data_IF_490449310421
#
_entry.id   IF_490449310421
#
_cell.length_a   1.000
_cell.length_b   1.000
_cell.length_c   1.000
_cell.angle_alpha   90.00
_cell.angle_beta   90.00
_cell.angle_gamma   90.00
#
_symmetry.space_group_name_H-M   'P 1'
#
loop_
_entity.id
_entity.type
_entity.pdbx_description
1 polymer ?
#
# COMPACT_ATOMS: atom_id res chain seq x y z
N UNK A 1 -30.60 -24.37 -25.12
CA UNK A 1 -28.91 -25.38 -25.54
C UNK A 1 -28.52 -25.05 -23.98
N UNK A 2 -27.95 -26.58 -23.35
CA UNK A 2 -27.46 -26.82 -21.88
C UNK A 2 -26.04 -27.11 -22.45
N UNK A 3 -24.91 -26.19 -22.78
CA UNK A 3 -23.91 -26.30 -22.76
C UNK A 3 -23.00 -27.56 -21.78
N UNK A 4 -22.31 -28.70 -22.20
CA UNK A 4 -21.38 -29.23 -21.10
C UNK A 4 -20.06 -29.29 -21.94
N UNK A 5 -19.26 -28.64 -21.12
CA UNK A 5 -17.96 -28.52 -20.93
C UNK A 5 -17.08 -29.49 -20.42
N UNK A 6 -16.17 -30.36 -21.05
CA UNK A 6 -15.44 -31.39 -20.49
C UNK A 6 -14.11 -30.60 -19.79
N UNK A 7 -14.11 -30.83 -18.53
CA UNK A 7 -12.57 -30.31 -17.61
C UNK A 7 -11.39 -31.31 -18.72
N UNK A 8 -10.42 -30.89 -19.43
CA UNK A 8 -9.11 -31.78 -18.74
C UNK A 8 -8.14 -31.05 -18.36
N UNK A 9 -7.72 -32.45 -17.62
CA UNK A 9 -6.51 -32.61 -16.92
C UNK A 9 -5.23 -31.61 -16.42
N UNK A 10 -5.40 -32.02 -14.90
CA UNK A 10 -4.32 -31.89 -13.90
C UNK A 10 -3.03 -32.09 -14.76
N UNK A 11 -1.73 -31.41 -15.06
CA UNK A 11 -0.42 -31.74 -15.01
C UNK A 11 0.12 -31.11 -13.41
N UNK A 12 0.39 -31.80 -12.41
CA UNK A 12 1.41 -31.53 -11.57
C UNK A 12 2.76 -31.44 -11.55
N UNK A 13 3.62 -30.22 -11.81
CA UNK A 13 4.88 -30.14 -11.64
C UNK A 13 5.12 -29.16 -11.01
N UNK A 14 6.48 -28.89 -10.09
CA UNK A 14 7.28 -28.74 -9.01
C UNK A 14 6.32 -27.18 -9.05
N UNK A 15 6.12 -26.44 -8.20
CA UNK A 15 6.63 -25.67 -7.56
C UNK A 15 5.65 -23.80 -7.45
N UNK A 16 5.03 -23.70 -8.13
CA UNK A 16 3.78 -22.76 -8.38
C UNK A 16 2.78 -23.10 -8.95
N UNK A 17 1.75 -22.91 -7.99
CA UNK A 17 -0.13 -22.93 -8.39
C UNK A 17 -0.52 -22.00 -9.34
N UNK A 18 -0.52 -21.69 -10.75
CA UNK A 18 -1.18 -20.90 -11.67
C UNK A 18 -2.58 -20.73 -11.37
N UNK A 19 -2.89 -19.53 -10.75
CA UNK A 19 -4.86 -19.85 -10.69
C UNK A 19 -5.01 -19.24 -11.81
N UNK A 20 -5.26 -20.20 -13.07
CA UNK A 20 -5.63 -19.55 -14.16
C UNK A 20 -7.43 -19.11 -14.47
N UNK A 21 -8.24 -18.45 -14.44
CA UNK A 21 -8.99 -17.63 -14.39
C UNK A 21 -9.56 -17.82 -15.68
N UNK A 22 -10.16 -18.74 -16.95
CA UNK A 22 -10.15 -18.76 -17.93
C UNK A 22 -11.29 -17.70 -18.44
N UNK A 23 -10.62 -16.41 -18.75
CA UNK A 23 -11.49 -15.28 -19.95
C UNK A 23 -12.07 -14.64 -19.52
N UNK A 24 -11.89 -13.33 -20.57
CA UNK A 24 -10.63 -12.30 -21.12
C UNK A 24 -10.36 -11.23 -19.84
N UNK A 25 -9.48 -11.61 -18.97
CA UNK A 25 -8.87 -10.30 -17.61
C UNK A 25 -8.09 -9.40 -18.27
N UNK A 26 -8.22 -8.21 -19.17
CA UNK A 26 -7.07 -7.17 -18.92
C UNK A 26 -6.22 -7.33 -18.23
N UNK A 27 -5.02 -6.81 -19.12
CA UNK A 27 -3.72 -7.52 -17.44
C UNK A 27 -3.85 -6.37 -16.54
N UNK A 28 -4.72 -6.36 -15.76
CA UNK A 28 -4.80 -5.33 -14.59
C UNK A 28 -5.11 -6.30 -13.08
N UNK A 29 -4.66 -7.64 -13.05
CA UNK A 29 -5.20 -8.48 -12.14
C UNK A 29 -3.90 -8.26 -10.78
N UNK A 30 -4.14 -7.81 -9.87
CA UNK A 30 -3.29 -7.86 -8.65
C UNK A 30 -3.28 -9.35 -8.20
N UNK A 31 -2.29 -9.31 -8.51
CA UNK A 31 -1.14 -10.43 -7.87
C UNK A 31 -1.26 -10.61 -6.48
N UNK A 32 -1.78 -10.54 -5.52
CA UNK A 32 -1.17 -10.40 -4.24
C UNK A 32 -0.56 -11.98 -3.84
N UNK A 33 0.65 -11.84 -3.82
CA UNK A 33 1.80 -12.74 -3.41
C UNK A 33 1.72 -13.05 -2.02
N UNK A 34 1.29 -13.95 -1.37
CA UNK A 34 1.16 -14.12 0.16
C UNK A 34 2.58 -14.70 0.46
N UNK A 35 3.88 -14.19 1.18
CA UNK A 35 5.13 -14.86 1.52
C UNK A 35 4.57 -15.93 2.85
N UNK A 36 4.33 -17.28 2.44
CA UNK A 36 3.85 -18.84 3.66
C UNK A 36 4.91 -19.18 3.49
N UNK A 37 5.17 -19.59 4.59
CA UNK A 37 5.77 -20.20 5.76
C UNK A 37 5.25 -21.64 5.41
N UNK A 38 4.19 -22.52 4.75
CA UNK A 38 2.88 -22.75 5.44
C UNK A 38 2.46 -23.18 3.83
N UNK A 39 1.26 -24.37 3.20
CA UNK A 39 0.69 -24.36 2.14
C UNK A 39 -0.85 -23.03 2.29
N UNK A 40 -1.09 -22.07 1.35
CA UNK A 40 -2.35 -21.21 1.38
C UNK A 40 -3.34 -22.32 1.41
N UNK A 41 -4.67 -22.20 2.44
CA UNK A 41 -5.61 -22.85 2.29
C UNK A 41 -6.86 -22.00 1.97
N UNK A 42 -7.47 -22.00 0.67
CA UNK A 42 -8.47 -21.13 0.43
C UNK A 42 -9.54 -21.77 0.16
N UNK A 43 -10.73 -20.72 0.79
CA UNK A 43 -11.91 -21.66 0.37
C UNK A 43 -12.96 -20.67 -0.63
N UNK A 44 -14.14 -21.83 -0.99
CA UNK A 44 -15.38 -21.22 -2.07
C UNK A 44 -16.10 -20.57 -0.91
N UNK A 45 -16.79 -19.47 -1.64
CA UNK A 45 -18.13 -18.82 -0.55
C UNK A 45 -18.89 -19.26 0.12
N UNK A 46 -19.14 -20.85 -0.37
CA UNK A 46 -19.83 -21.92 -0.08
C UNK A 46 -19.73 -22.69 1.36
N UNK A 47 -18.05 -22.68 1.37
CA UNK A 47 -17.68 -23.80 2.24
C UNK A 47 -17.85 -23.17 3.69
N UNK A 48 -18.67 -24.05 4.69
CA UNK A 48 -19.29 -23.93 6.01
C UNK A 48 -17.57 -23.72 6.89
N UNK A 49 -17.27 -22.63 7.84
CA UNK A 49 -16.50 -22.19 8.95
C UNK A 49 -16.56 -23.51 9.90
N UNK A 50 -15.76 -24.29 9.97
CA UNK A 50 -15.98 -25.56 11.04
C UNK A 50 -14.58 -25.80 11.16
N UNK A 51 -14.30 -26.85 12.78
CA UNK A 51 -13.10 -27.12 13.01
C UNK A 51 -12.42 -27.56 11.93
N UNK A 52 -12.69 -28.29 10.62
CA UNK A 52 -11.86 -29.42 9.82
C UNK A 52 -11.42 -28.11 8.88
N UNK A 53 -12.28 -27.04 8.42
CA UNK A 53 -11.53 -25.83 7.87
C UNK A 53 -11.02 -24.49 8.79
N UNK A 54 -10.71 -24.98 9.74
CA UNK A 54 -10.13 -23.87 10.41
C UNK A 54 -8.59 -23.46 9.72
N UNK A 55 -8.42 -22.37 9.44
CA UNK A 55 -7.03 -21.32 8.73
C UNK A 55 -7.58 -21.68 7.06
N UNK A 56 -8.82 -21.73 7.02
CA UNK A 56 -9.43 -21.35 5.25
C UNK A 56 -9.12 -19.88 5.06
N UNK A 57 -8.93 -19.31 4.84
CA UNK A 57 -9.17 -17.90 3.87
C UNK A 57 -10.30 -17.99 2.95
N UNK A 58 -11.22 -16.94 2.85
CA UNK A 58 -11.75 -16.87 1.53
C UNK A 58 -12.20 -15.78 1.69
N UNK A 59 -12.59 -14.99 -0.13
CA UNK A 59 -13.00 -13.30 -0.47
C UNK A 59 -14.60 -13.51 0.14
N UNK A 60 -15.44 -12.13 0.71
CA UNK A 60 -16.52 -13.05 0.79
C UNK A 60 -17.47 -12.07 0.02
N UNK A 61 -17.36 -11.03 -1.18
CA UNK A 61 -17.53 -10.06 -1.87
C UNK A 61 -17.20 -8.74 -1.40
N UNK A 62 -16.98 -8.32 -0.51
CA UNK A 62 -16.21 -7.80 0.51
C UNK A 62 -14.87 -7.28 1.65
N UNK A 63 -14.77 -8.42 1.82
CA UNK A 63 -13.56 -8.45 2.15
C UNK A 63 -13.19 -9.93 2.72
N UNK A 64 -11.69 -9.95 2.86
CA UNK A 64 -11.31 -11.75 2.98
C UNK A 64 -11.38 -11.91 4.56
N UNK A 65 -11.86 -12.99 4.75
CA UNK A 65 -12.44 -14.27 6.21
C UNK A 65 -11.69 -14.95 6.50
N UNK A 66 -10.86 -15.17 7.43
CA UNK A 66 -10.84 -16.90 7.90
C UNK A 66 -11.52 -17.22 8.69
N UNK A 67 -11.21 -18.44 8.72
CA UNK A 67 -12.34 -19.50 9.43
C UNK A 67 -11.71 -20.22 11.06
N UNK A 68 -11.82 -19.54 11.81
CA UNK A 68 -11.57 -19.98 13.14
C UNK A 68 -12.11 -21.29 13.85
N UNK A 69 -12.57 -21.98 12.83
CA UNK A 69 -13.42 -23.14 13.18
C UNK A 69 -14.64 -23.34 13.58
N UNK A 70 -14.94 -22.26 14.24
CA UNK A 70 -16.46 -22.37 14.02
C UNK A 70 -17.29 -21.10 13.23
N UNK A 71 -16.64 -19.71 12.93
CA UNK A 71 -17.34 -18.80 12.16
C UNK A 71 -16.07 -18.16 11.17
N UNK A 72 -16.67 -18.12 9.40
CA UNK A 72 -15.77 -16.78 9.59
C UNK A 72 -15.72 -15.10 9.94
N UNK A 73 -14.55 -15.44 10.47
CA UNK A 73 -14.20 -13.75 10.84
C UNK A 73 -13.17 -12.87 9.73
N UNK A 74 -13.64 -11.39 9.69
CA UNK A 74 -12.73 -10.87 8.80
C UNK A 74 -11.55 -10.44 9.31
N UNK A 75 -10.69 -10.90 8.54
CA UNK A 75 -9.06 -10.13 8.62
C UNK A 75 -9.02 -8.89 8.76
N UNK A 76 -9.15 -8.48 10.13
CA UNK A 76 -8.94 -6.85 10.55
C UNK A 76 -7.40 -6.74 10.02
N UNK A 77 -7.37 -5.08 9.90
CA UNK A 77 -6.33 -4.45 9.00
C UNK A 77 -5.86 -4.33 10.89
N UNK A 78 -4.96 -4.33 11.13
CA UNK A 78 -4.26 -4.18 12.43
C UNK A 78 -3.92 -2.43 12.50
N UNK A 79 -4.68 -1.96 13.65
CA UNK A 79 -4.52 -0.47 13.87
C UNK A 79 -3.84 -0.30 14.61
N UNK A 80 -3.86 1.33 15.42
CA UNK A 80 -3.74 2.30 16.67
C UNK A 80 -4.17 3.06 16.52
N UNK A 81 -4.81 3.67 17.68
CA UNK A 81 -5.40 5.01 17.97
C UNK A 81 -4.48 6.33 18.10
N UNK A 82 -4.58 7.06 17.11
CA UNK A 82 -3.73 8.84 17.68
C UNK A 82 -4.26 9.90 17.22
N UNK A 83 -4.15 10.75 17.87
CA UNK A 83 -4.97 12.44 17.68
C UNK A 83 -6.41 11.84 16.75
N UNK A 84 -7.22 11.17 17.60
CA UNK A 84 -8.72 11.28 17.49
C UNK A 84 -8.93 10.34 15.99
N UNK A 85 -8.22 9.87 15.84
CA UNK A 85 -8.12 8.69 14.60
C UNK A 85 -7.51 7.32 14.43
N UNK A 86 -8.11 6.26 13.73
CA UNK A 86 -7.73 4.89 13.49
C UNK A 86 -6.89 4.94 12.79
N UNK A 87 -5.43 4.22 12.72
CA UNK A 87 -4.17 4.53 11.69
C UNK A 87 -4.17 2.82 11.80
N UNK A 88 -3.51 2.48 10.30
CA UNK A 88 -2.86 2.00 10.38
C UNK A 88 -1.55 1.46 10.69
N UNK A 89 -1.44 0.38 11.94
CA UNK A 89 -0.04 -0.14 12.56
C UNK A 89 1.26 0.04 12.20
N UNK A 90 1.06 -0.42 11.11
CA UNK A 90 2.30 -0.19 9.58
C UNK A 90 2.19 0.36 8.73
N UNK A 91 3.47 0.86 8.17
CA UNK A 91 3.64 1.68 6.30
C UNK A 91 2.28 0.64 5.31
N UNK A 92 1.86 1.11 4.75
CA UNK A 92 1.37 0.33 3.45
C UNK A 92 2.85 -0.37 2.65
N UNK A 93 2.61 -1.85 2.86
CA UNK A 93 3.26 -2.58 2.67
C UNK A 93 4.11 -3.24 3.38
N UNK A 94 4.73 -2.72 4.59
CA UNK A 94 5.52 -3.25 5.65
C UNK A 94 4.71 -4.53 5.92
N UNK A 95 6.04 -5.19 6.49
CA UNK A 95 5.93 -6.87 6.69
C UNK A 95 5.24 -7.09 8.87
N UNK A 96 6.05 -5.60 9.21
CA UNK A 96 5.76 -5.46 10.71
C UNK A 96 5.64 -4.54 11.09
N UNK A 97 5.06 -4.16 12.56
CA UNK A 97 5.34 -2.82 13.33
C UNK A 97 6.91 -2.49 13.52
N UNK A 98 6.83 -1.19 13.67
CA UNK A 98 8.24 -0.87 13.49
C UNK A 98 8.95 -1.35 15.02
N UNK A 99 10.01 -2.11 14.83
CA UNK A 99 10.81 -2.27 16.31
C UNK A 99 12.09 -0.73 16.69
N UNK A 100 12.15 0.11 15.38
CA UNK A 100 13.24 0.88 15.50
C UNK A 100 12.90 2.03 14.25
N UNK A 101 13.58 3.28 14.34
CA UNK A 101 13.14 4.54 13.60
C UNK A 101 13.33 3.81 12.20
N UNK A 102 14.67 2.95 11.93
CA UNK A 102 15.26 2.36 10.78
C UNK A 102 15.19 1.01 10.96
N UNK A 103 14.03 0.49 11.21
CA UNK A 103 13.51 -1.11 10.80
C UNK A 103 13.05 -0.93 9.19
N UNK A 104 14.03 -1.75 8.98
CA UNK A 104 13.59 -2.40 6.93
C UNK A 104 12.30 -3.05 6.99
N UNK A 105 12.13 -3.65 7.94
CA UNK A 105 10.95 -4.43 7.47
C UNK A 105 9.53 -3.43 7.82
N UNK A 106 9.67 -2.50 8.54
CA UNK A 106 8.70 -1.65 8.70
C UNK A 106 8.40 -0.23 7.67
N UNK A 107 9.41 -0.43 6.97
CA UNK A 107 9.57 0.94 5.65
C UNK A 107 7.95 0.91 4.75
N UNK A 108 8.46 -0.07 4.32
CA UNK A 108 7.11 -0.47 3.60
C UNK A 108 7.49 0.33 1.82
N UNK A 109 6.24 0.32 1.21
CA UNK A 109 6.46 1.23 0.06
C UNK A 109 6.77 2.10 0.05
N UNK A 110 6.60 2.96 -1.42
CA UNK A 110 7.05 4.22 -1.91
C UNK A 110 6.55 4.25 -3.06
N UNK A 111 5.32 5.21 -3.01
CA UNK A 111 4.23 5.08 -4.01
C UNK A 111 4.53 6.70 -4.63
N UNK A 112 3.92 6.66 -5.86
CA UNK A 112 3.94 8.26 -6.58
C UNK A 112 2.62 8.94 -6.64
N UNK A 113 2.42 9.50 -6.31
CA UNK A 113 1.12 10.24 -5.70
C UNK A 113 0.02 10.11 -6.62
N UNK A 114 -1.07 9.63 -6.40
CA UNK A 114 -2.03 9.39 -7.24
C UNK A 114 -2.12 8.16 -7.74
N UNK A 115 -1.42 7.47 -7.63
CA UNK A 115 -1.09 5.66 -8.53
C UNK A 115 -1.67 4.83 -7.18
N UNK A 116 -2.81 4.10 -8.38
CA UNK A 116 -2.61 2.73 -7.31
C UNK A 116 -2.09 2.38 -7.14
N UNK A 117 -2.07 1.10 -6.26
CA UNK A 117 -0.56 -0.04 -5.85
C UNK A 117 -0.86 -1.24 -7.39
N UNK A 118 0.19 -0.93 -8.02
CA UNK A 118 0.16 -1.70 -9.20
C UNK A 118 1.51 -1.92 -9.56
N UNK A 119 2.43 -1.84 -8.52
CA UNK A 119 4.23 -2.71 -8.70
C UNK A 119 5.14 -1.48 -8.99
N UNK A 120 4.50 -0.07 -8.88
CA UNK A 120 5.56 1.05 -8.96
C UNK A 120 6.27 1.08 -7.49
N UNK A 121 5.41 1.12 -7.02
CA UNK A 121 5.77 1.25 -5.39
C UNK A 121 6.14 0.45 -4.77
N UNK A 122 7.22 -1.08 -4.86
CA UNK A 122 8.24 -1.39 -4.35
C UNK A 122 9.79 -0.87 -4.90
N UNK A 123 10.44 -0.87 -4.11
CA UNK A 123 11.73 0.01 -3.86
C UNK A 123 12.19 -0.16 -4.61
N UNK A 124 12.56 -1.98 -5.67
CA UNK A 124 13.22 -2.14 -6.44
C UNK A 124 12.17 -2.57 -8.17
N UNK A 125 11.26 -1.24 -8.04
CA UNK A 125 10.41 -1.56 -9.45
C UNK A 125 11.34 -0.99 -10.41
N UNK A 126 11.19 -1.04 -11.49
CA UNK A 126 11.93 -0.80 -12.99
C UNK A 126 11.23 0.25 -12.79
N UNK A 127 12.81 1.56 -13.38
CA UNK A 127 12.34 2.89 -14.24
C UNK A 127 11.77 2.98 -15.50
N UNK A 128 10.78 3.81 -15.76
CA UNK A 128 10.25 4.38 -16.99
C UNK A 128 10.67 5.81 -16.98
N UNK A 129 11.08 6.37 -18.24
CA UNK A 129 11.98 7.40 -18.42
C UNK A 129 10.48 7.98 -19.84
N UNK A 130 8.85 8.10 -19.34
CA UNK A 130 7.72 8.53 -20.01
C UNK A 130 6.56 9.03 -19.00
N UNK A 131 6.40 9.90 -19.42
CA UNK A 131 5.08 10.36 -18.31
C UNK A 131 3.51 10.28 -18.68
N UNK A 132 2.88 9.61 -17.89
CA UNK A 132 1.25 8.40 -18.22
C UNK A 132 0.75 10.05 -18.85
N UNK A 133 -0.17 10.00 -19.79
CA UNK A 133 -1.54 10.37 -20.24
C UNK A 133 -2.27 10.04 -19.74
N UNK A 134 -3.06 9.04 -18.79
CA UNK A 134 -3.91 7.93 -18.24
C UNK A 134 -3.70 8.48 -16.55
N UNK A 135 -5.07 8.08 -16.26
CA UNK A 135 -4.82 7.63 -14.52
C UNK A 135 -4.33 6.41 -14.06
N UNK A 136 -3.90 5.24 -15.00
CA UNK A 136 -3.87 4.17 -15.02
C UNK A 136 -2.77 3.77 -16.23
N UNK A 137 -1.82 3.92 -15.85
CA UNK A 137 -0.64 3.43 -17.12
C UNK A 137 -0.33 2.93 -17.53
N UNK A 138 -1.38 0.88 -17.46
CA UNK A 138 -1.01 0.42 -17.43
C UNK A 138 0.44 -0.95 -17.11
N UNK A 139 1.18 -0.48 -16.40
CA UNK A 139 2.37 -1.03 -16.10
C UNK A 139 3.16 -0.70 -14.54
N UNK A 140 3.55 -1.35 -13.81
CA UNK A 140 4.13 -1.19 -12.53
C UNK A 140 5.72 -0.26 -12.78
N UNK A 141 6.07 0.10 -13.79
CA UNK A 141 7.07 0.83 -13.52
C UNK A 141 7.20 2.23 -13.02
N UNK A 142 8.15 2.54 -12.37
CA UNK A 142 8.18 4.12 -11.46
C UNK A 142 8.68 4.71 -12.85
N UNK A 143 7.93 6.00 -13.10
CA UNK A 143 7.39 6.39 -13.83
C UNK A 143 8.80 7.82 -13.64
N UNK A 144 9.46 8.20 -14.37
CA UNK A 144 10.45 9.40 -14.02
C UNK A 144 10.13 10.24 -15.71
N UNK A 145 9.38 11.39 -15.15
CA UNK A 145 9.24 12.22 -16.20
C UNK A 145 10.21 13.25 -16.90
N UNK A 146 10.37 14.30 -17.73
CA UNK A 146 11.13 15.22 -17.68
C UNK A 146 11.17 15.79 -16.60
N UNK A 147 12.50 16.48 -16.31
CA UNK A 147 12.95 17.39 -15.51
C UNK A 147 11.78 18.31 -15.13
N UNK A 148 11.63 18.87 -15.78
CA UNK A 148 10.54 20.56 -16.04
C UNK A 148 9.20 19.89 -15.06
N UNK A 149 9.21 18.00 -15.65
CA UNK A 149 7.39 17.60 -14.92
C UNK A 149 7.74 17.73 -13.33
N UNK A 150 6.24 18.22 -12.60
CA UNK A 150 6.40 17.37 -10.94
C UNK A 150 5.71 16.25 -11.39
N UNK A 151 5.16 15.89 -12.09
CA UNK A 151 4.11 15.08 -11.79
C UNK A 151 4.13 13.65 -13.39
N UNK A 152 3.83 12.30 -12.73
CA UNK A 152 4.44 11.29 -13.29
C UNK A 152 3.25 10.94 -14.37
N UNK A 153 2.60 11.69 -14.83
CA UNK A 153 1.23 11.76 -15.45
C UNK A 153 1.06 13.54 -16.14
N UNK A 154 0.60 13.77 -17.43
CA UNK A 154 0.03 14.87 -17.53
C UNK A 154 -1.08 14.93 -18.53
N UNK A 155 -2.29 15.20 -18.73
CA UNK A 155 -2.72 16.44 -17.40
C UNK A 155 -2.93 15.61 -16.43
N UNK A 156 -1.80 16.80 -15.64
CA UNK A 156 -2.44 16.39 -13.59
C UNK A 156 -3.68 15.94 -13.35
N UNK A 157 -3.90 15.47 -11.97
CA UNK A 157 -5.67 14.89 -11.68
C UNK A 157 -5.10 14.75 -9.95
N UNK A 158 -6.31 15.84 -9.48
CA UNK A 158 -6.14 16.14 -8.18
C UNK A 158 -6.97 15.22 -7.32
N UNK A 159 -7.76 14.44 -8.33
CA UNK A 159 -9.56 13.77 -7.69
C UNK A 159 -8.21 12.44 -7.17
N UNK A 160 -7.39 11.67 -7.45
CA UNK A 160 -7.04 10.71 -7.42
C UNK A 160 -6.59 9.88 -5.80
N UNK A 161 -6.24 10.53 -5.19
CA UNK A 161 -6.40 10.23 -3.72
C UNK A 161 -7.51 10.87 -2.52
N UNK A 162 -7.83 12.03 -3.23
CA UNK A 162 -9.07 13.01 -2.67
C UNK A 162 -9.81 11.89 -2.23
N UNK A 163 -11.04 12.29 -1.12
CA UNK A 163 -12.29 12.14 -0.50
C UNK A 163 -12.45 10.17 -1.03
N UNK A 164 -11.13 9.23 -0.65
CA UNK A 164 -11.17 7.53 -1.07
C UNK A 164 -11.36 7.75 -2.39
N UNK A 165 -10.38 8.35 -2.99
CA UNK A 165 -10.19 8.99 -4.79
C UNK A 165 -9.92 7.42 -5.24
N UNK A 166 -10.06 7.66 -6.84
CA UNK A 166 -10.49 6.10 -7.42
C UNK A 166 -9.03 5.39 -7.49
N UNK A 167 -8.14 5.78 -7.21
CA UNK A 167 -6.39 4.87 -7.50
C UNK A 167 -6.18 5.32 -5.60
N UNK A 168 -7.41 5.05 -4.71
CA UNK A 168 -6.74 4.91 -3.07
C UNK A 168 -5.66 3.61 -3.25
N UNK A 169 -4.83 3.25 -2.44
CA UNK A 169 -4.19 2.28 -2.27
C UNK A 169 -3.80 1.39 -1.16
N UNK A 170 -5.27 2.18 0.14
CA UNK A 170 -5.21 1.76 1.08
C UNK A 170 -6.46 0.58 1.12
N UNK A 171 -5.99 -0.26 1.94
CA UNK A 171 -7.17 -1.32 1.93
C UNK A 171 -9.03 -0.75 2.39
N UNK A 172 -9.73 -1.54 1.90
CA UNK A 172 -11.16 -0.96 2.10
C UNK A 172 -11.30 -0.83 3.52
N UNK A 173 -12.39 0.82 3.66
CA UNK A 173 -12.15 1.48 4.63
C UNK A 173 -11.23 2.52 5.13
N UNK A 174 -10.13 1.93 4.64
CA UNK A 174 -9.01 3.25 5.11
C UNK A 174 -8.58 4.30 3.40
N UNK A 175 -8.14 5.04 3.95
CA UNK A 175 -7.55 6.01 3.20
C UNK A 175 -6.58 6.65 3.14
N UNK A 176 -5.86 7.91 2.70
CA UNK A 176 -4.84 8.52 2.86
C UNK A 176 -4.85 9.45 3.89
N UNK A 177 -4.17 10.04 4.95
CA UNK A 177 -4.77 10.61 5.66
C UNK A 177 -4.53 12.22 5.11
N UNK A 178 -5.06 13.16 5.04
CA UNK A 178 -5.22 14.90 5.06
C UNK A 178 -4.17 15.65 5.30
N UNK A 179 -3.63 16.66 5.07
CA UNK A 179 -2.77 17.59 5.89
C UNK A 179 -3.00 17.88 7.20
N UNK A 180 -4.42 17.92 7.60
CA UNK A 180 -4.50 18.62 9.06
C UNK A 180 -4.66 17.38 9.94
N UNK A 181 -4.75 15.95 9.66
CA UNK A 181 -4.28 15.09 10.38
C UNK A 181 -3.40 14.64 10.38
N UNK A 182 -2.73 14.80 9.15
CA UNK A 182 -0.82 14.93 10.05
C UNK A 182 -0.16 15.82 10.63
N UNK A 183 -0.61 16.96 10.37
CA UNK A 183 -0.62 18.10 11.32
C UNK A 183 -1.36 17.48 12.76
N UNK A 184 -2.07 17.51 13.30
CA UNK A 184 -2.51 16.73 14.04
C UNK A 184 -1.70 15.96 15.28
N UNK A 185 -1.23 14.71 14.17
CA UNK A 185 -0.76 13.83 14.80
C UNK A 185 0.73 14.31 14.72
N UNK A 186 1.30 15.26 14.04
CA UNK A 186 2.77 15.91 14.24
C UNK A 186 2.69 16.46 15.31
N UNK A 187 1.58 17.15 16.02
CA UNK A 187 1.40 18.12 17.08
C UNK A 187 1.70 17.61 18.47
N UNK A 188 1.36 16.02 18.28
CA UNK A 188 0.47 15.04 19.11
C UNK A 188 2.29 14.56 19.79
N UNK A 189 3.47 14.75 19.07
CA UNK A 189 4.57 14.43 19.26
C UNK A 189 5.34 15.30 20.32
N UNK A 190 6.05 14.80 21.36
CA UNK A 190 6.56 14.98 22.68
C UNK A 190 8.07 16.19 22.26
N UNK A 191 8.84 15.85 21.09
CA UNK A 191 9.32 16.30 20.06
C UNK A 191 9.11 16.43 18.48
N UNK A 192 9.10 17.61 17.96
CA UNK A 192 8.83 17.60 16.43
C UNK A 192 9.91 16.93 15.98
N UNK A 193 10.37 15.55 15.46
CA UNK A 193 11.39 15.08 14.56
C UNK A 193 11.44 13.53 14.72
N UNK A 194 12.43 13.09 14.62
CA UNK A 194 12.37 11.41 14.12
C UNK A 194 12.38 10.87 15.14
N UNK A 195 13.03 11.53 16.58
CA UNK A 195 12.64 10.82 17.76
C UNK A 195 11.06 10.76 18.42
N UNK A 196 10.49 12.01 17.63
CA UNK A 196 8.61 12.04 18.35
C UNK A 196 8.03 11.18 17.68
N UNK A 197 8.58 11.36 16.37
CA UNK A 197 7.80 10.43 15.62
C UNK A 197 7.70 8.91 15.59
N UNK A 198 8.76 8.23 15.80
CA UNK A 198 8.96 6.99 16.48
C UNK A 198 8.36 6.53 18.10
N UNK A 199 8.28 7.93 18.46
CA UNK A 199 7.80 7.55 20.11
C UNK A 199 6.60 7.87 20.26
N UNK A 200 5.79 8.25 18.99
CA UNK A 200 3.98 8.21 18.58
C UNK A 200 3.34 6.75 18.64
N UNK A 201 2.27 6.80 18.84
CA UNK A 201 1.69 5.75 18.82
C UNK A 201 1.52 5.51 17.13
N UNK A 202 1.90 5.65 16.67
CA UNK A 202 1.91 5.99 14.97
C UNK A 202 3.21 4.70 14.82
N UNK A 203 4.60 5.02 15.69
CA UNK A 203 5.90 4.32 15.09
C UNK A 203 6.65 4.59 13.91
N UNK A 204 6.54 5.93 13.68
CA UNK A 204 6.79 6.08 12.07
C UNK A 204 8.48 6.42 11.88
N UNK A 205 8.87 5.51 10.71
CA UNK A 205 10.24 5.01 10.40
C UNK A 205 10.44 6.20 9.49
N UNK A 206 11.92 6.37 9.29
CA UNK A 206 12.58 6.81 8.54
C UNK A 206 12.84 6.24 7.26
N UNK A 207 11.81 5.87 6.49
CA UNK A 207 11.86 4.48 4.93
C UNK A 207 12.64 5.42 4.22
N UNK A 208 13.18 6.98 4.61
CA UNK A 208 13.42 7.39 2.66
C UNK A 208 12.42 7.90 1.80
N UNK A 209 12.96 8.43 0.90
CA UNK A 209 12.28 8.44 -0.34
C UNK A 209 12.84 8.13 -1.96
N UNK A 210 12.24 8.11 -2.95
CA UNK A 210 12.27 7.53 -4.04
C UNK A 210 12.45 8.65 -5.06
N UNK A 211 13.34 9.02 -6.02
CA UNK A 211 13.42 10.84 -5.98
C UNK A 211 13.06 10.38 -7.49
N UNK A 212 12.25 11.52 -8.10
CA UNK A 212 11.11 11.56 -9.02
C UNK A 212 12.10 11.68 -10.42
N UNK A 213 13.46 12.26 -10.67
CA UNK A 213 14.33 12.39 -11.42
C UNK A 213 15.19 11.48 -11.87
N UNK A 214 16.06 10.60 -11.09
CA UNK A 214 16.66 9.32 -10.88
C UNK A 214 15.91 8.09 -10.82
N UNK A 215 14.95 8.12 -9.94
CA UNK A 215 14.52 7.48 -9.80
C UNK A 215 15.17 6.41 -8.14
N UNK A 216 16.24 6.80 -7.88
CA UNK A 216 17.35 6.56 -7.01
C UNK A 216 16.47 7.06 -5.18
N UNK A 217 16.86 5.72 -4.60
CA UNK A 217 16.17 5.63 -3.18
C UNK A 217 17.65 6.41 -1.86
N UNK A 218 16.77 7.70 -1.84
CA UNK A 218 17.46 8.49 -0.78
C UNK A 218 17.15 8.59 0.77
N UNK A 219 17.66 8.65 1.40
CA UNK A 219 17.68 8.87 2.98
C UNK A 219 16.92 8.23 3.69
N UNK A 220 17.12 6.64 3.54
CA UNK A 220 16.61 5.55 4.11
C UNK A 220 17.79 5.91 5.74
N UNK A 221 16.89 5.52 6.65
CA UNK A 221 17.45 5.50 7.89
C UNK A 221 17.59 7.02 8.36
N UNK A 222 17.18 8.15 7.88
CA UNK A 222 17.77 10.03 8.10
C UNK A 222 16.54 10.30 7.84
N UNK A 223 15.39 9.98 7.14
CA UNK A 223 14.42 11.05 6.90
C UNK A 223 12.78 9.89 6.70
N UNK A 224 11.86 10.48 7.55
CA UNK A 224 10.56 9.93 7.27
C UNK A 224 9.94 11.28 6.12
N UNK A 225 9.37 10.24 5.09
CA UNK A 225 8.68 11.12 3.92
C UNK A 225 6.91 10.38 3.82
N UNK A 226 6.19 11.20 3.99
CA UNK A 226 4.75 10.25 4.24
C UNK A 226 3.79 11.36 3.22
N UNK A 227 2.95 10.83 2.28
CA UNK A 227 2.40 11.53 1.78
C UNK A 227 0.57 11.69 2.04
N UNK A 228 0.02 12.79 2.19
CA UNK A 228 -0.90 13.24 2.19
C UNK A 228 -2.14 12.94 1.21
N UNK A 229 -3.19 13.27 1.51
CA UNK A 229 -4.11 12.96 0.19
C UNK A 229 -5.01 14.05 -0.10
N UNK A 230 -3.50 15.33 0.30
CA UNK A 230 -4.20 16.58 -0.39
C UNK A 230 -3.40 17.32 -1.44
N UNK A 231 -2.93 16.22 -2.39
CA UNK A 231 -2.08 16.33 -3.71
C UNK A 231 -0.74 17.35 -3.59
N UNK A 232 0.55 16.57 -3.60
CA UNK A 232 1.81 17.27 -4.12
C UNK A 232 2.26 17.71 -2.28
N UNK A 233 1.23 17.06 -1.67
CA UNK A 233 2.05 17.89 -0.13
C UNK A 233 2.24 16.58 0.86
N UNK A 234 2.93 16.46 1.93
CA UNK A 234 3.42 14.87 3.02
C UNK A 234 3.97 15.40 3.96
N UNK A 235 4.13 14.97 4.74
CA UNK A 235 4.83 14.96 6.20
C UNK A 235 6.13 14.84 6.40
N UNK A 236 7.04 15.45 6.63
CA UNK A 236 8.57 15.35 6.43
C UNK A 236 8.85 15.16 7.78
N UNK A 237 9.76 14.27 8.42
CA UNK A 237 11.02 14.30 9.91
C UNK A 237 11.92 14.14 9.62
N UNK A 238 13.22 14.34 10.24
CA UNK A 238 14.58 14.36 10.34
C UNK A 238 14.57 14.48 11.81
N UNK A 239 16.29 14.02 12.00
CA UNK A 239 17.09 14.14 13.32
C UNK A 239 16.25 15.13 14.65
N UNK A 240 16.17 16.90 13.76
CA UNK A 240 16.44 17.78 13.79
C UNK A 240 14.71 18.64 14.24
N UNK A 241 14.17 18.34 13.26
CA UNK A 241 12.82 18.72 12.68
C UNK A 241 11.76 17.81 12.12
N UNK A 242 10.42 18.31 12.09
CA UNK A 242 9.52 18.19 11.25
C UNK A 242 8.52 19.17 10.72
N UNK A 243 7.70 19.01 9.92
CA UNK A 243 6.84 19.80 9.17
C UNK A 243 6.15 19.36 8.07
N UNK A 244 5.00 19.97 7.85
CA UNK A 244 4.43 19.52 6.50
C UNK A 244 5.12 20.63 5.36
N UNK A 245 4.91 19.69 4.21
CA UNK A 245 5.96 20.82 2.97
C UNK A 245 4.83 20.27 1.62
N UNK A 246 5.48 20.96 0.58
CA UNK A 246 5.09 20.07 -0.49
C UNK A 246 6.44 19.72 -1.17
N UNK A 247 6.20 18.33 -2.30
CA UNK A 247 6.61 17.53 -2.79
C UNK A 247 5.91 16.83 -4.29
N UNK A 248 7.11 17.25 -4.74
CA UNK A 248 6.53 16.94 -6.64
C UNK A 248 5.79 15.38 -6.52
N UNK A 249 4.68 15.34 -7.57
CA UNK A 249 3.99 14.13 -7.38
C UNK A 249 4.58 12.52 -8.38
N UNK A 250 5.18 13.21 -8.97
CA UNK A 250 6.53 12.59 -9.62
C UNK A 250 7.22 11.58 -8.26
N UNK A 251 7.52 12.05 -7.18
CA UNK A 251 8.13 11.38 -6.06
C UNK A 251 7.47 9.73 -5.31
N UNK A 252 8.62 9.04 -4.85
CA UNK A 252 7.80 8.17 -4.28
C UNK A 252 8.05 8.21 -2.91
N UNK A 253 7.05 8.04 -1.93
CA UNK A 253 7.08 8.32 -0.63
C UNK A 253 6.20 7.37 0.43
N UNK A 254 6.27 7.28 1.53
CA UNK A 254 5.66 6.11 2.40
C UNK A 254 3.93 6.38 2.50
N UNK A 255 3.69 5.74 2.20
CA UNK A 255 1.66 5.73 2.81
C UNK A 255 1.65 5.03 4.42
N UNK A 256 0.75 5.64 5.14
CA UNK A 256 0.52 5.11 6.30
C UNK A 256 -0.91 5.63 6.38
N UNK A 257 -1.87 4.47 6.02
CA UNK A 257 -3.57 4.88 5.93
C UNK A 257 -3.88 5.79 7.22
N UNK A 258 -5.30 6.07 7.21
CA UNK A 258 -5.97 6.48 8.01
C UNK A 258 -7.36 5.51 7.73
N UNK A 259 -8.37 5.46 9.13
CA UNK A 259 -9.96 4.78 8.85
C UNK A 259 -10.65 5.85 8.14
N UNK A 260 -11.39 5.46 7.72
CA UNK A 260 -12.41 6.74 6.92
C UNK A 260 -13.62 6.36 8.55
#
# INVERSE_FOLDING_TARGET
MKKRYRVPWLLAGAGAMFLMIQSPVSAADKVVVVPLNSTMKTANATTPCNASNAGLTRWSGSAFEGCDGTAWIFLSVPTVYSSGHEWMDRNLGASRVAESSNDEQAYGDLYQWGRFHDGHEKRNSITLQTQSSSDVPGHGNFILPPETENDWRNPSNDNLWQNTGVNNPCPPGFRLPTNIEWQNEMQSWVSQNATGAFASPLKLVLAGRREGVAGSIGDIGKGGNYWSSDGGTGLFFYNSNATMGGVDRKSGLSVRCVKD
#
